data_IF_438117133189
#
_entry.id   IF_438117133189
#
_cell.length_a   1.000
_cell.length_b   1.000
_cell.length_c   1.000
_cell.angle_alpha   90.00
_cell.angle_beta   90.00
_cell.angle_gamma   90.00
#
_symmetry.space_group_name_H-M   'P 1'
#
loop_
_entity.id
_entity.type
_entity.pdbx_description
1 polymer ?
#
# COMPACT_ATOMS: atom_id res chain seq x y z
N UNK A 1 8.16 12.57 39.63
CA UNK A 1 7.91 11.54 38.54
C UNK A 1 6.46 12.41 37.62
N UNK A 2 7.14 12.12 36.30
CA UNK A 2 6.52 12.79 35.09
C UNK A 2 5.14 11.86 35.11
N UNK A 3 3.99 12.57 35.10
CA UNK A 3 2.58 11.49 35.34
C UNK A 3 2.62 10.76 33.47
N UNK A 4 2.62 9.51 34.05
CA UNK A 4 2.53 8.31 32.19
C UNK A 4 1.29 9.19 32.04
N UNK A 5 1.18 9.32 30.69
CA UNK A 5 0.55 9.35 29.76
C UNK A 5 -0.99 8.50 29.58
N UNK A 6 -2.42 8.77 30.01
CA UNK A 6 -3.17 7.74 30.11
C UNK A 6 -3.18 6.57 28.46
N UNK A 7 -3.77 5.64 28.63
CA UNK A 7 -3.62 4.91 27.74
C UNK A 7 -4.69 5.59 26.93
N UNK A 8 -4.49 4.79 25.22
CA UNK A 8 -5.59 5.46 24.42
C UNK A 8 -7.09 4.54 24.39
N UNK A 9 -8.17 4.91 24.37
CA UNK A 9 -9.48 3.83 24.19
C UNK A 9 -8.90 3.00 23.19
N UNK A 10 -10.17 2.08 22.95
CA UNK A 10 -10.01 0.54 21.78
C UNK A 10 -9.77 1.06 20.48
N UNK A 11 -10.92 2.31 20.47
CA UNK A 11 -10.78 2.59 19.07
C UNK A 11 -9.46 3.84 18.74
N UNK A 12 -9.09 4.61 19.89
CA UNK A 12 -8.28 4.98 19.62
C UNK A 12 -6.92 4.49 19.48
N UNK A 13 -6.81 3.76 19.70
CA UNK A 13 -5.28 2.38 19.65
C UNK A 13 -5.63 1.75 18.04
N UNK A 14 -6.86 1.06 18.17
CA UNK A 14 -6.98 0.87 16.89
C UNK A 14 -6.84 1.80 15.06
N UNK A 15 -6.98 3.11 15.89
CA UNK A 15 -6.89 4.44 14.89
C UNK A 15 -5.13 4.64 14.64
N UNK A 16 -4.56 4.25 15.64
CA UNK A 16 -3.05 4.72 15.84
C UNK A 16 -2.44 3.41 14.68
N UNK A 17 -3.09 2.13 15.07
CA UNK A 17 -2.63 0.89 14.49
C UNK A 17 -2.81 1.16 13.31
N UNK A 18 -4.15 1.88 13.01
CA UNK A 18 -4.57 1.72 11.15
C UNK A 18 -3.09 3.05 10.34
N UNK A 19 -3.29 3.48 11.40
CA UNK A 19 -2.42 4.71 10.59
C UNK A 19 -0.99 4.49 10.55
N UNK A 20 -0.42 3.66 11.49
CA UNK A 20 0.95 3.36 11.21
C UNK A 20 1.04 2.11 9.97
N UNK A 21 -0.24 1.20 9.70
CA UNK A 21 -0.45 0.19 8.53
C UNK A 21 -0.34 0.66 7.07
N UNK A 22 -1.23 1.98 7.63
CA UNK A 22 -0.82 2.72 6.56
C UNK A 22 0.32 3.13 6.00
N UNK A 23 0.62 4.12 6.83
CA UNK A 23 2.62 3.81 6.34
C UNK A 23 3.29 3.15 5.89
N UNK A 24 3.27 1.91 6.60
CA UNK A 24 4.26 0.53 6.24
C UNK A 24 3.67 -0.18 5.27
N UNK A 25 2.17 -0.48 4.87
CA UNK A 25 1.83 -0.60 3.91
C UNK A 25 0.92 -0.76 3.08
N UNK A 26 -0.14 0.33 3.36
CA UNK A 26 -1.11 0.81 2.21
C UNK A 26 -0.77 1.79 1.32
N UNK A 27 0.05 2.07 1.77
CA UNK A 27 0.75 3.90 1.16
C UNK A 27 1.64 3.03 0.08
N UNK A 28 2.99 2.36 0.08
CA UNK A 28 3.48 1.77 -0.81
C UNK A 28 3.06 1.02 -1.49
N UNK A 29 1.71 -0.47 -0.95
CA UNK A 29 1.08 -1.17 -2.05
C UNK A 29 0.14 -0.42 -2.61
N UNK A 30 -0.59 0.51 -2.52
CA UNK A 30 -1.42 1.44 -3.38
C UNK A 30 -0.56 2.40 -4.53
N UNK A 31 0.46 2.73 -3.80
CA UNK A 31 1.55 3.74 -5.00
C UNK A 31 2.25 2.78 -5.67
N UNK A 32 2.43 1.44 -6.00
CA UNK A 32 3.41 0.46 -6.54
C UNK A 32 1.76 0.21 -7.55
N UNK A 33 0.56 -0.23 -7.30
CA UNK A 33 -0.39 -0.45 -7.90
C UNK A 33 -1.36 0.93 -8.54
N UNK A 34 -1.16 2.11 -8.04
CA UNK A 34 -1.64 3.25 -8.82
C UNK A 34 -0.62 3.64 -9.86
N UNK A 35 0.83 3.15 -9.91
CA UNK A 35 1.53 3.66 -11.00
C UNK A 35 1.36 2.06 -12.23
N UNK A 36 0.46 1.18 -11.63
CA UNK A 36 0.60 0.38 -12.66
C UNK A 36 -0.91 -0.32 -12.78
N UNK A 37 -1.68 0.57 -13.47
CA UNK A 37 -3.18 0.06 -14.18
C UNK A 37 -2.93 -0.98 -14.79
N UNK A 38 -1.72 -1.30 -15.82
CA UNK A 38 -1.87 -2.64 -16.10
C UNK A 38 -2.12 -4.15 -15.14
N UNK A 39 -1.86 -3.85 -14.22
CA UNK A 39 -2.19 -5.04 -13.22
C UNK A 39 -3.62 -5.26 -13.38
N UNK A 40 -4.43 -4.21 -13.14
CA UNK A 40 -6.01 -4.42 -13.13
C UNK A 40 -6.32 -5.12 -14.32
N UNK A 41 -6.23 -4.16 -15.66
CA UNK A 41 -6.22 -4.63 -17.03
C UNK A 41 -6.35 -6.01 -17.16
N UNK A 42 -4.77 -6.03 -17.24
CA UNK A 42 -4.51 -7.55 -17.33
C UNK A 42 -5.26 -8.77 -16.99
N UNK A 43 -5.80 -8.97 -15.27
CA UNK A 43 -6.60 -9.60 -14.65
C UNK A 43 -7.97 -9.68 -15.03
N UNK A 44 -8.45 -8.35 -15.99
CA UNK A 44 -10.16 -8.16 -16.19
C UNK A 44 -11.18 -7.66 -15.14
N UNK A 45 -10.17 -7.02 -14.32
CA UNK A 45 -11.03 -6.55 -12.66
C UNK A 45 -11.44 -5.08 -12.81
N UNK A 46 -12.78 -5.44 -12.37
CA UNK A 46 -13.87 -4.53 -12.62
C UNK A 46 -13.22 -3.11 -11.68
N UNK A 47 -13.69 -1.94 -12.11
CA UNK A 47 -14.03 -0.84 -10.52
C UNK A 47 -14.38 -1.40 -9.08
N UNK A 48 -15.48 -1.79 -9.36
CA UNK A 48 -16.27 -2.55 -8.23
C UNK A 48 -14.75 -3.67 -7.42
N UNK A 49 -13.97 -4.47 -7.81
CA UNK A 49 -13.02 -4.85 -7.52
C UNK A 49 -11.96 -4.32 -7.04
N UNK A 50 -11.25 -3.99 -7.53
CA UNK A 50 -10.33 -2.85 -7.73
C UNK A 50 -11.14 -2.07 -6.46
N UNK A 51 -11.90 -0.86 -5.65
CA UNK A 51 -12.43 -0.66 -4.87
C UNK A 51 -12.07 -1.40 -3.36
N UNK A 52 -13.02 -2.76 -3.71
CA UNK A 52 -12.69 -3.49 -3.00
C UNK A 52 -11.56 -4.45 -2.69
N UNK A 53 -10.69 -4.14 -3.11
CA UNK A 53 -8.96 -4.53 -2.51
C UNK A 53 -8.74 -3.48 -1.96
N UNK A 54 -9.06 -2.44 -2.15
CA UNK A 54 -8.06 -0.75 -2.08
C UNK A 54 -8.95 -0.22 -0.33
N UNK A 55 -9.68 -0.90 -0.07
CA UNK A 55 -10.81 -0.76 1.30
C UNK A 55 -10.35 -1.68 2.27
N UNK A 56 -10.58 -3.16 1.57
CA UNK A 56 -10.00 -4.50 2.25
C UNK A 56 -8.22 -4.22 2.96
N UNK A 57 -7.36 -3.77 1.50
CA UNK A 57 -6.20 -3.41 2.26
C UNK A 57 -6.15 -2.39 3.49
N UNK A 58 -6.50 -1.67 3.12
CA UNK A 58 -6.93 -0.39 4.21
C UNK A 58 -7.10 -0.67 5.57
N UNK A 59 -8.33 -1.46 5.92
CA UNK A 59 -9.10 -1.33 7.05
C UNK A 59 -9.15 -3.11 7.57
N UNK A 60 -8.96 -3.94 6.55
CA UNK A 60 -9.04 -5.55 7.04
C UNK A 60 -7.83 -5.44 8.37
N UNK A 61 -6.99 -5.67 7.82
CA UNK A 61 -5.77 -5.79 8.98
C UNK A 61 -6.06 -5.01 10.22
N UNK A 62 -6.11 -3.93 10.11
CA UNK A 62 -6.39 -3.08 11.16
C UNK A 62 -7.81 -3.35 12.11
N UNK A 63 -8.38 -3.52 11.43
CA UNK A 63 -9.70 -4.11 12.21
C UNK A 63 -9.86 -5.63 12.84
N UNK A 64 -8.84 -6.49 12.06
CA UNK A 64 -8.26 -7.61 12.50
C UNK A 64 -7.33 -7.61 13.93
N UNK A 65 -6.55 -6.38 14.04
CA UNK A 65 -5.96 -5.98 15.20
C UNK A 65 -6.93 -5.35 15.97
N UNK A 66 -7.49 -4.31 16.10
CA UNK A 66 -8.90 -4.43 16.86
C UNK A 66 -9.67 -5.47 17.49
N UNK A 67 -10.03 -6.29 16.86
CA UNK A 67 -10.80 -7.60 16.87
C UNK A 67 -10.07 -8.23 18.33
N UNK A 68 -8.62 -8.36 17.95
CA UNK A 68 -7.79 -9.22 18.77
C UNK A 68 -7.79 -8.39 20.34
N UNK A 69 -7.65 -6.72 20.11
CA UNK A 69 -7.62 -6.00 21.26
C UNK A 69 -8.72 -6.43 22.14
N UNK A 70 -10.15 -6.28 21.14
CA UNK A 70 -10.58 -6.37 21.93
C UNK A 70 -11.25 -7.49 22.44
N UNK A 71 -10.85 -8.78 22.69
CA UNK A 71 -10.98 -9.64 22.76
C UNK A 71 -9.72 -9.95 24.10
N UNK A 72 -8.54 -9.53 23.79
CA UNK A 72 -8.02 -9.27 25.02
C UNK A 72 -8.15 -8.75 26.24
N UNK A 73 -9.10 -7.26 25.99
CA UNK A 73 -9.73 -6.36 26.74
C UNK A 73 -10.98 -7.27 27.41
N UNK A 74 -11.37 -8.55 27.35
CA UNK A 74 -12.23 -8.92 28.04
C UNK A 74 -11.42 -9.99 29.49
N UNK A 75 -10.48 -10.38 29.33
CA UNK A 75 -9.37 -10.94 30.35
C UNK A 75 -8.91 -9.83 30.98
N UNK A 76 -8.49 -8.75 29.96
CA UNK A 76 -7.82 -7.18 31.39
C UNK A 76 -7.45 -6.50 30.00
N UNK A 77 -7.22 -5.25 30.82
CA UNK A 77 -6.72 -4.25 30.64
C UNK A 77 -5.43 -3.74 29.77
N UNK A 78 -4.49 -4.75 30.93
CA UNK A 78 -3.36 -4.97 30.56
C UNK A 78 -2.67 -5.05 29.33
N UNK A 79 -3.58 -6.93 29.41
CA UNK A 79 -3.44 -7.73 28.36
C UNK A 79 -3.35 -7.17 26.85
N UNK A 80 -5.07 -6.28 26.87
CA UNK A 80 -4.91 -5.43 26.11
C UNK A 80 -3.69 -4.49 25.64
N UNK A 81 -3.60 -3.36 27.06
CA UNK A 81 -2.22 -2.89 26.29
C UNK A 81 -1.12 -3.20 25.58
N UNK A 82 -0.65 -4.69 26.73
CA UNK A 82 0.45 -5.08 25.90
C UNK A 82 0.71 -5.21 24.84
N UNK A 83 -0.59 -6.37 23.97
CA UNK A 83 -1.00 -6.56 22.21
C UNK A 83 -0.97 -5.26 21.76
N UNK A 84 -2.14 -4.59 22.01
CA UNK A 84 -1.67 -3.14 21.19
C UNK A 84 -0.04 -2.82 21.15
N UNK A 85 0.77 -2.73 22.41
CA UNK A 85 2.08 -2.30 22.14
C UNK A 85 2.97 -3.31 20.69
N UNK A 86 2.91 -4.51 21.07
CA UNK A 86 3.16 -6.00 20.11
C UNK A 86 3.33 -5.51 19.05
N UNK A 87 1.63 -5.36 18.83
CA UNK A 87 0.92 -5.37 17.15
C UNK A 87 1.82 -3.87 16.40
N UNK A 88 1.97 -2.50 17.10
CA UNK A 88 2.42 -1.24 16.69
C UNK A 88 3.74 -1.69 16.79
N UNK A 89 4.73 -2.79 17.70
CA UNK A 89 6.00 -2.36 17.27
C UNK A 89 6.51 -3.64 15.52
N UNK A 90 5.36 -4.85 15.72
CA UNK A 90 5.37 -5.14 14.44
C UNK A 90 5.41 -4.30 13.17
N UNK A 91 4.02 -4.11 13.38
CA UNK A 91 4.07 -2.81 12.37
C UNK A 91 4.79 -1.90 11.84
N UNK A 92 5.79 -0.96 13.21
CA UNK A 92 6.52 -0.26 13.06
C UNK A 92 7.34 -0.56 12.48
N UNK A 93 7.90 -1.68 12.96
CA UNK A 93 9.48 -3.00 12.37
C UNK A 93 8.90 -2.95 11.09
N UNK A 94 7.62 -3.24 10.64
CA UNK A 94 7.63 -3.12 9.04
C UNK A 94 8.18 -2.22 8.01
N UNK A 95 7.19 -1.04 8.76
CA UNK A 95 7.99 0.55 8.34
C UNK A 95 9.13 0.61 8.30
N UNK A 96 9.52 0.98 9.41
CA UNK A 96 11.61 1.44 9.26
C UNK A 96 11.89 0.02 8.54
N UNK A 97 11.54 -1.42 8.50
CA UNK A 97 12.49 -2.35 7.25
C UNK A 97 12.08 -2.13 5.89
N UNK A 98 10.97 -1.48 5.91
CA UNK A 98 10.26 -0.77 4.32
C UNK A 98 11.61 0.46 4.29
N UNK A 99 11.73 1.18 4.50
CA UNK A 99 12.67 2.32 4.56
C UNK A 99 14.09 2.03 4.19
N UNK A 100 14.45 0.92 5.06
CA UNK A 100 15.86 0.48 5.36
C UNK A 100 16.20 -0.04 4.15
N UNK A 101 15.95 -0.92 3.37
CA UNK A 101 16.12 -1.87 2.36
C UNK A 101 16.10 -0.89 1.12
N UNK A 102 15.24 0.71 0.94
CA UNK A 102 15.10 1.71 -0.03
C UNK A 102 16.35 1.80 -0.39
N UNK A 103 17.35 2.37 1.49
CA UNK A 103 18.01 3.74 1.54
C UNK A 103 19.70 2.56 1.90
N UNK A 104 19.46 1.62 1.97
CA UNK A 104 21.16 0.70 2.53
C UNK A 104 20.56 -0.79 1.63
N UNK A 105 22.09 -1.14 0.93
CA UNK A 105 22.15 -2.55 0.77
C UNK A 105 22.60 -3.60 1.68
N UNK A 106 22.43 -3.67 2.72
CA UNK A 106 22.63 -4.40 3.81
C UNK A 106 22.25 -5.51 3.85
N UNK A 107 23.09 -6.55 4.87
CA UNK A 107 22.69 -7.74 4.72
C UNK A 107 21.15 -8.07 5.55
N UNK A 108 20.04 -8.88 4.83
CA UNK A 108 18.86 -9.05 5.84
C UNK A 108 18.60 -9.26 7.42
N UNK A 109 19.57 -10.20 8.16
CA UNK A 109 19.63 -10.35 9.21
C UNK A 109 20.18 -8.49 10.01
N UNK A 110 20.91 -7.93 9.15
CA UNK A 110 21.43 -6.59 10.02
C UNK A 110 20.29 -5.68 9.61
N UNK A 111 19.53 -5.19 8.61
CA UNK A 111 18.40 -4.65 8.23
C UNK A 111 17.04 -5.14 9.42
N UNK A 112 16.76 -6.55 9.73
CA UNK A 112 15.32 -6.51 10.39
C UNK A 112 16.13 -6.15 12.17
N UNK A 113 17.50 -6.78 12.46
CA UNK A 113 17.93 -6.03 13.62
C UNK A 113 17.53 -4.66 14.07
N UNK A 114 18.27 -4.05 12.97
CA UNK A 114 18.26 -2.59 13.13
C UNK A 114 16.64 -2.27 13.16
N UNK A 115 15.89 -2.37 12.03
CA UNK A 115 14.17 -2.38 12.17
C UNK A 115 13.56 -2.56 13.47
N UNK A 116 13.48 -3.61 13.88
CA UNK A 116 13.03 -4.15 15.30
C UNK A 116 13.98 -3.01 16.32
N UNK A 117 14.97 -2.82 16.35
CA UNK A 117 15.49 -1.81 17.43
C UNK A 117 14.77 -0.67 17.54
N UNK A 118 14.81 -0.15 16.32
CA UNK A 118 13.83 1.07 15.85
C UNK A 118 12.60 1.06 16.32
N UNK A 119 11.55 0.11 16.03
CA UNK A 119 10.54 -0.27 16.40
C UNK A 119 9.71 0.07 17.99
N UNK A 120 10.84 -0.88 18.37
CA UNK A 120 10.71 -1.30 19.91
C UNK A 120 11.33 0.35 20.48
N UNK A 121 12.55 0.97 20.39
CA UNK A 121 12.68 2.54 21.02
C UNK A 121 11.41 3.53 20.60
N UNK A 122 10.61 3.64 19.48
CA UNK A 122 9.50 4.33 19.16
C UNK A 122 8.32 3.88 19.95
N UNK A 123 8.15 3.08 20.35
CA UNK A 123 6.82 2.14 21.10
C UNK A 123 7.23 3.06 22.39
N UNK A 124 8.49 2.02 22.92
CA UNK A 124 8.92 2.52 24.18
C UNK A 124 8.89 4.17 24.58
N UNK A 125 8.89 5.26 23.70
CA UNK A 125 8.41 6.75 22.91
C UNK A 125 7.16 6.78 23.32
N UNK A 126 6.24 5.98 22.65
CA UNK A 126 4.87 6.27 22.27
C UNK A 126 3.96 5.32 24.12
N UNK A 127 4.37 4.64 24.55
CA UNK A 127 4.03 4.15 25.75
C UNK A 127 4.46 4.98 26.78
N UNK A 128 5.66 5.85 26.56
CA UNK A 128 5.88 6.90 28.17
C UNK A 128 5.77 7.77 27.72
N UNK A 129 5.90 8.63 26.91
CA UNK A 129 5.67 10.38 26.53
C UNK A 129 4.62 10.64 25.68
N UNK A 130 3.67 11.69 26.26
CA UNK A 130 2.39 12.10 25.00
C UNK A 130 3.13 12.65 24.00
N UNK A 131 3.56 13.00 23.70
CA UNK A 131 4.51 13.42 22.01
C UNK A 131 4.19 12.50 21.09
N UNK A 132 4.77 11.45 21.04
CA UNK A 132 4.27 10.43 20.16
C UNK A 132 3.14 9.96 20.03
N UNK A 133 2.25 10.36 20.88
CA UNK A 133 0.61 9.56 21.12
C UNK A 133 0.30 10.53 19.94
N UNK A 134 0.27 11.91 20.53
CA UNK A 134 -0.19 13.38 19.86
C UNK A 134 0.38 13.36 18.25
N UNK A 135 1.22 13.19 17.98
CA UNK A 135 1.63 12.31 16.29
C UNK A 135 0.97 11.27 15.93
N UNK A 136 0.69 10.33 16.81
CA UNK A 136 -0.16 9.45 16.07
C UNK A 136 -1.75 9.60 16.00
N UNK A 137 -1.86 10.74 16.88
CA UNK A 137 -3.20 11.16 16.66
C UNK A 137 -3.35 11.87 15.34
N UNK A 138 -2.36 12.73 15.22
CA UNK A 138 -2.33 13.66 14.03
C UNK A 138 -2.57 13.02 12.79
N UNK A 139 -1.78 11.37 13.00
CA UNK A 139 -1.47 10.10 11.84
C UNK A 139 -2.88 9.73 11.73
N UNK A 140 -4.11 9.50 12.12
CA UNK A 140 -5.51 8.98 12.12
C UNK A 140 -6.56 9.20 10.98
N UNK A 141 -5.66 10.07 10.27
CA UNK A 141 -6.62 10.43 8.66
C UNK A 141 -5.80 9.67 7.62
N UNK A 142 -4.53 9.31 7.65
CA UNK A 142 -3.87 8.72 6.90
C UNK A 142 -4.14 7.30 6.07
N UNK A 143 -5.00 6.78 6.90
CA UNK A 143 -5.72 5.47 5.74
C UNK A 143 -6.55 5.97 4.73
N UNK A 144 -7.18 6.89 4.91
CA UNK A 144 -8.45 7.87 3.97
C UNK A 144 -7.63 8.54 3.10
N UNK A 145 -6.79 9.39 3.61
CA UNK A 145 -5.69 10.05 2.60
C UNK A 145 -5.03 9.36 1.48
N UNK A 146 -4.78 8.13 1.96
CA UNK A 146 -3.71 7.52 1.45
C UNK A 146 -4.83 6.87 0.12
N UNK A 147 -6.24 6.41 0.22
CA UNK A 147 -7.16 5.72 -0.12
C UNK A 147 -7.53 7.01 -1.07
N UNK A 148 -7.50 7.85 -0.94
CA UNK A 148 -8.09 9.50 -1.55
C UNK A 148 -7.60 9.65 -2.96
N UNK A 149 -6.00 9.52 -2.29
CA UNK A 149 -5.01 10.11 -3.35
C UNK A 149 -5.06 8.73 -4.50
N UNK A 150 -5.13 7.42 -3.84
CA UNK A 150 -5.40 6.13 -4.95
C UNK A 150 -6.85 6.30 -5.72
N UNK A 151 -7.34 6.57 -5.35
CA UNK A 151 -8.88 6.98 -5.76
C UNK A 151 -8.97 7.71 -7.00
N UNK A 152 -8.54 9.11 -6.80
CA UNK A 152 -8.45 10.62 -7.53
C UNK A 152 -7.54 10.39 -7.87
N UNK A 153 -6.30 10.39 -7.86
CA UNK A 153 -4.73 11.01 -8.39
C UNK A 153 -3.99 9.55 -9.31
N UNK A 154 -3.88 8.46 -8.97
CA UNK A 154 -3.25 7.87 -9.70
C UNK A 154 -3.52 7.70 -10.75
N UNK A 155 -2.59 6.64 -11.39
CA UNK A 155 -2.54 6.29 -13.05
C UNK A 155 -3.71 5.55 -13.16
N UNK A 156 -4.16 4.75 -11.99
CA UNK A 156 -5.00 3.34 -11.93
C UNK A 156 -6.89 4.66 -11.55
N UNK A 157 -7.05 5.02 -11.31
CA UNK A 157 -7.90 6.36 -11.19
C UNK A 157 -8.44 6.30 -12.51
N UNK A 158 -8.34 6.48 -13.35
CA UNK A 158 -8.83 6.17 -14.94
C UNK A 158 -9.72 5.23 -15.34
N UNK A 159 -9.30 4.12 -14.66
CA UNK A 159 -10.29 2.82 -14.36
C UNK A 159 -10.99 2.77 -13.32
N UNK A 160 -11.17 3.64 -12.64
CA UNK A 160 -12.34 4.01 -11.19
C UNK A 160 -12.76 5.00 -11.55
N UNK A 161 -13.05 6.07 -11.94
CA UNK A 161 -13.31 7.28 -12.67
C UNK A 161 -14.05 6.76 -13.64
N UNK A 162 -15.14 6.77 -13.86
CA UNK A 162 -15.66 6.72 -15.71
C UNK A 162 -15.38 8.38 -16.52
N UNK A 163 -14.50 8.11 -17.64
CA UNK A 163 -14.43 9.24 -18.67
C UNK A 163 -15.60 8.90 -19.35
N UNK A 164 -16.05 10.27 -20.06
CA UNK A 164 -16.96 10.16 -21.22
C UNK A 164 -15.62 9.29 -22.45
N UNK A 165 -16.68 8.42 -22.72
CA UNK A 165 -15.60 7.70 -24.14
C UNK A 165 -15.64 8.89 -25.56
N UNK A 166 -14.93 9.11 -25.75
CA UNK A 166 -14.59 10.18 -27.08
C UNK A 166 -16.00 9.46 -28.10
N UNK A 167 -16.86 10.61 -28.52
CA UNK A 167 -17.64 10.16 -29.02
C UNK A 167 -17.06 9.76 -30.35
N UNK A 168 -17.94 8.61 -31.00
CA UNK A 168 -17.47 7.90 -32.39
C UNK A 168 -17.18 8.97 -33.17
N UNK A 169 -15.87 8.94 -33.52
CA UNK A 169 -15.99 9.85 -34.72
C UNK A 169 -16.50 8.89 -35.94
N UNK A 170 -17.93 9.34 -36.46
CA UNK A 170 -18.82 9.41 -37.73
C UNK A 170 -18.09 9.28 -38.89
N UNK A 171 -16.68 8.77 -39.37
CA UNK A 171 -15.89 8.23 -40.42
C UNK A 171 -16.59 7.63 -41.82
N UNK A 172 -17.49 8.34 -42.46
CA UNK A 172 -17.92 7.48 -43.60
C UNK A 172 -16.54 7.24 -44.58
N UNK A 173 -16.61 5.43 -44.35
CA UNK A 173 -15.27 5.41 -45.26
C UNK A 173 -15.63 4.72 -46.29
N UNK A 174 -15.47 6.02 -47.46
CA UNK A 174 -15.84 5.31 -49.01
C UNK A 174 -14.98 4.17 -49.40
N UNK A 175 -14.28 3.58 -49.42
CA UNK A 175 -13.26 2.29 -49.76
C UNK A 175 -12.57 1.93 -48.47
N UNK A 176 -13.74 0.61 -48.00
CA UNK A 176 -13.22 -0.11 -46.80
C UNK A 176 -11.58 -1.29 -46.92
N UNK A 177 -10.84 -0.47 -46.95
CA UNK A 177 -9.61 -2.10 -47.14
C UNK A 177 -9.24 -3.04 -45.77
N UNK A 178 -8.93 -3.81 -46.10
CA UNK A 178 -8.58 -5.25 -44.75
C UNK A 178 -7.47 -4.09 -44.23
N UNK A 179 -7.83 -4.00 -42.95
CA UNK A 179 -6.76 -3.84 -41.49
C UNK A 179 -6.49 -4.80 -40.98
N UNK A 180 -4.70 -5.25 -41.13
CA UNK A 180 -4.45 -6.04 -40.44
C UNK A 180 -3.22 -5.77 -39.73
N UNK A 181 -3.89 -5.79 -37.95
CA UNK A 181 -2.84 -5.68 -36.78
C UNK A 181 -2.64 -6.66 -36.25
N UNK A 182 -1.27 -7.08 -36.35
CA UNK A 182 -0.54 -8.02 -35.34
C UNK A 182 0.27 -7.28 -34.42
N UNK A 183 -0.04 -7.55 -33.22
CA UNK A 183 0.28 -7.52 -31.84
C UNK A 183 1.37 -8.68 -31.59
N UNK A 184 2.74 -8.21 -31.33
CA UNK A 184 3.29 -9.63 -30.54
C UNK A 184 3.60 -8.69 -29.75
N UNK A 185 3.40 -9.69 -28.52
CA UNK A 185 3.47 -9.61 -27.19
C UNK A 185 4.42 -10.17 -26.71
N UNK A 186 5.49 -9.41 -25.58
CA UNK A 186 6.66 -9.63 -25.21
C UNK A 186 8.00 -10.42 -26.43
N UNK A 187 7.56 -10.07 -27.39
CA UNK A 187 8.72 -10.39 -28.66
C UNK A 187 9.84 -9.56 -28.03
N UNK A 188 10.94 -10.18 -28.34
CA UNK A 188 12.49 -9.79 -27.69
C UNK A 188 12.81 -8.93 -29.13
N UNK A 189 13.11 -8.20 -28.84
CA UNK A 189 14.10 -7.18 -30.21
C UNK A 189 15.30 -7.68 -30.68
N UNK A 190 15.57 -8.60 -29.62
CA UNK A 190 17.02 -9.52 -30.41
C UNK A 190 16.51 -10.75 -31.24
N UNK A 191 15.16 -11.17 -30.98
CA UNK A 191 15.03 -12.21 -32.49
C UNK A 191 14.48 -11.85 -33.47
N UNK A 192 15.37 -10.22 -33.91
CA UNK A 192 15.20 -9.79 -35.28
C UNK A 192 16.55 -9.41 -35.56
N UNK A 193 17.55 -9.10 -34.60
CA UNK A 193 18.84 -8.56 -34.52
C UNK A 193 19.84 -9.81 -34.96
N UNK A 194 20.53 -10.13 -35.93
CA UNK A 194 22.09 -10.26 -35.88
C UNK A 194 22.57 -10.09 -34.63
N UNK A 195 24.00 -11.03 -34.77
CA UNK A 195 24.37 -10.48 -33.28
C UNK A 195 25.31 -8.99 -33.44
N UNK A 196 25.32 -9.41 -34.72
CA UNK A 196 25.51 -7.44 -34.75
C UNK A 196 24.96 -5.80 -34.50
N UNK A 197 23.64 -6.87 -33.95
CA UNK A 197 22.71 -5.39 -34.09
C UNK A 197 21.85 -5.50 -35.15
N UNK A 198 22.06 -5.59 -36.01
CA UNK A 198 21.29 -5.38 -37.63
C UNK A 198 20.34 -6.06 -37.53
N UNK A 199 18.90 -5.48 -38.89
CA UNK A 199 17.69 -6.12 -38.87
C UNK A 199 18.16 -7.44 -39.17
N UNK A 200 18.07 -9.04 -39.00
CA UNK A 200 18.27 -9.91 -39.36
C UNK A 200 16.79 -10.04 -41.27
N UNK A 201 17.38 -10.19 -42.20
CA UNK A 201 16.28 -9.86 -43.40
C UNK A 201 15.51 -11.51 -43.37
N UNK A 202 16.37 -12.35 -43.11
CA UNK A 202 15.91 -13.88 -42.71
C UNK A 202 14.56 -14.23 -41.99
N UNK A 203 14.70 -13.76 -41.12
CA UNK A 203 13.51 -13.43 -40.16
C UNK A 203 11.81 -13.02 -39.89
#
# INVERSE_FOLDING_TARGET
PAKQPARPSLLLGAAHLAAVWSLAFLQPMLSLLGDNPHFFVARGNTTGQILIYAFALAFVPPLLGLAIEALARVFSDDLRWDIHLFLMTVVTGAFFLTISKKWVDWPAGVLIAISVLAAAGCIYAYARWPFPRNFADVLTPAPLIILAIFIFFSSTSKLILPREEPNPIDVAITRPAPVVMVIFDEFPLGSLLTPEDEVDPTR
#
